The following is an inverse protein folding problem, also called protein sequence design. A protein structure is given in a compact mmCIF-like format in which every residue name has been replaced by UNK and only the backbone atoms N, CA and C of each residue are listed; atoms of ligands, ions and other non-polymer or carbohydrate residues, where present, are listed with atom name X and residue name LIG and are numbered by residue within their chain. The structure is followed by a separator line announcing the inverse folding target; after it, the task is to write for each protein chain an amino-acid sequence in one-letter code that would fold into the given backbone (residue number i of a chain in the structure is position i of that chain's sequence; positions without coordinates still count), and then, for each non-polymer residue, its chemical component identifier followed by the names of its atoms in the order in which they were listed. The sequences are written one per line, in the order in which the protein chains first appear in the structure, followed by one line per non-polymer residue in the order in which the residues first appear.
data_IF_520456069621
#
_entry.id   IF_520456069621
#
_cell.length_a   1.000
_cell.length_b   1.000
_cell.length_c   1.000
_cell.angle_alpha   90.00
_cell.angle_beta   90.00
_cell.angle_gamma   90.00
#
_symmetry.space_group_name_H-M   'P 1'
#
loop_
_entity.id
_entity.type
_entity.pdbx_description
1 polymer ?
#
# COMPACT_ATOMS: atom_id res chain seq x y z
N UNK A 1 104.65 7.38 6.80
CA UNK A 1 103.91 7.20 7.53
C UNK A 1 102.74 8.66 7.11
N UNK A 2 101.64 7.97 7.58
CA UNK A 2 100.60 8.00 8.33
C UNK A 2 100.16 9.44 8.85
N UNK A 3 99.23 9.81 9.03
CA UNK A 3 97.89 9.26 8.93
C UNK A 3 96.67 9.78 9.93
N UNK A 4 95.29 10.47 9.42
CA UNK A 4 93.94 10.67 9.60
C UNK A 4 93.84 12.26 10.49
N UNK A 5 93.19 12.91 10.40
CA UNK A 5 91.51 12.80 10.16
C UNK A 5 91.06 14.33 9.76
N UNK A 6 89.57 14.75 9.22
CA UNK A 6 88.74 14.30 9.99
C UNK A 6 87.30 15.03 9.04
N UNK A 7 86.13 14.37 9.10
CA UNK A 7 85.07 14.80 8.01
C UNK A 7 84.08 15.93 8.83
N UNK A 8 83.49 16.55 7.76
CA UNK A 8 82.49 17.15 8.61
C UNK A 8 81.13 17.03 6.94
N UNK A 9 79.95 16.49 7.43
CA UNK A 9 78.98 15.48 6.66
C UNK A 9 77.55 16.53 7.14
N UNK A 10 77.01 17.04 5.50
CA UNK A 10 75.98 17.83 6.11
C UNK A 10 74.78 17.02 5.64
N UNK A 11 73.85 16.74 6.05
CA UNK A 11 72.69 15.74 6.01
C UNK A 11 71.13 16.06 5.07
N UNK A 12 70.98 15.71 3.89
CA UNK A 12 70.07 16.00 3.30
C UNK A 12 69.06 15.54 3.48
N UNK A 13 67.62 16.27 3.91
CA UNK A 13 66.53 15.21 4.14
C UNK A 13 65.47 15.47 3.04
N UNK A 14 65.27 13.94 2.87
CA UNK A 14 64.74 13.97 1.48
C UNK A 14 62.98 14.07 1.65
N UNK A 15 62.34 15.09 1.13
CA UNK A 15 60.92 15.18 0.53
C UNK A 15 60.69 13.93 0.52
N UNK A 16 59.24 13.26 0.97
CA UNK A 16 58.46 11.99 1.10
C UNK A 16 57.49 12.51 -0.10
N UNK A 17 57.54 11.30 -1.35
CA UNK A 17 56.75 11.55 -2.94
C UNK A 17 55.87 11.23 -2.64
N UNK A 18 54.52 12.10 -2.75
CA UNK A 18 53.41 11.66 -2.28
C UNK A 18 52.93 11.07 -3.54
N UNK A 19 52.27 9.83 -2.94
CA UNK A 19 51.71 8.96 -3.50
C UNK A 19 50.65 9.46 -4.92
N UNK A 20 50.68 9.20 -6.33
CA UNK A 20 49.52 9.68 -7.29
C UNK A 20 48.73 8.58 -6.79
N UNK A 21 47.67 8.99 -6.34
CA UNK A 21 46.32 8.09 -6.05
C UNK A 21 45.68 7.78 -7.47
N UNK A 22 45.67 7.18 -8.36
CA UNK A 22 45.03 6.66 -9.52
C UNK A 22 43.68 6.18 -8.83
N UNK A 23 42.75 7.20 -9.36
CA UNK A 23 41.21 6.92 -9.08
C UNK A 23 40.97 6.00 -10.42
N UNK A 24 41.13 4.56 -10.12
CA UNK A 24 40.81 3.50 -11.10
C UNK A 24 38.97 3.50 -11.77
N UNK A 25 38.91 4.40 -12.41
CA UNK A 25 37.36 4.67 -13.30
C UNK A 25 36.35 3.44 -13.24
N UNK A 26 36.33 2.09 -12.94
CA UNK A 26 36.10 0.95 -13.00
C UNK A 26 35.46 1.10 -11.77
N UNK A 27 35.61 1.43 -10.62
CA UNK A 27 35.13 1.30 -9.39
C UNK A 27 33.54 1.66 -9.15
N UNK A 28 33.35 2.61 -10.18
CA UNK A 28 32.08 3.61 -9.29
C UNK A 28 31.23 3.07 -10.38
N UNK A 29 31.07 2.29 -11.18
CA UNK A 29 30.29 1.46 -11.85
C UNK A 29 29.25 0.91 -11.43
N UNK A 30 29.82 -0.47 -10.64
CA UNK A 30 29.73 -1.40 -9.58
C UNK A 30 28.37 -1.18 -8.66
N UNK A 31 28.66 -0.40 -7.91
CA UNK A 31 27.13 0.05 -7.00
C UNK A 31 26.54 0.89 -7.84
N UNK A 32 26.24 1.87 -8.66
CA UNK A 32 25.68 1.86 -9.07
C UNK A 32 24.11 1.12 -10.14
N UNK A 33 25.03 0.41 -10.71
CA UNK A 33 24.29 -1.04 -11.27
C UNK A 33 23.41 -1.76 -10.59
N UNK A 34 24.31 -1.91 -8.90
CA UNK A 34 23.47 -2.49 -8.08
C UNK A 34 21.98 -1.88 -7.48
N UNK A 35 22.10 -0.22 -7.48
CA UNK A 35 21.01 0.06 -6.81
C UNK A 35 19.88 0.44 -8.28
N UNK A 36 20.67 0.66 -9.41
CA UNK A 36 19.47 0.49 -10.52
C UNK A 36 18.77 -0.70 -10.83
N UNK A 37 19.45 -2.13 -10.05
CA UNK A 37 18.94 -3.71 -10.27
C UNK A 37 17.76 -3.41 -8.62
N UNK A 38 18.33 -2.97 -7.70
CA UNK A 38 17.64 -2.84 -6.95
C UNK A 38 15.77 -2.30 -6.99
N UNK A 39 15.82 -1.11 -7.58
CA UNK A 39 14.81 -0.56 -8.08
C UNK A 39 13.65 -1.02 -9.21
N UNK A 40 14.38 -2.06 -9.62
CA UNK A 40 13.67 -3.10 -10.59
C UNK A 40 13.24 -4.30 -10.64
N UNK A 41 13.19 -4.61 -9.07
CA UNK A 41 12.43 -5.92 -8.59
C UNK A 41 11.05 -5.60 -8.24
N UNK A 42 10.18 -6.38 -9.36
CA UNK A 42 9.07 -5.73 -9.21
C UNK A 42 8.51 -6.38 -7.26
N UNK A 43 8.01 -5.79 -6.77
CA UNK A 43 7.38 -5.88 -5.57
C UNK A 43 5.91 -6.86 -5.91
N UNK A 44 5.90 -7.73 -6.63
CA UNK A 44 4.81 -8.53 -7.04
C UNK A 44 4.31 -9.46 -6.06
N UNK A 45 4.22 -9.36 -4.59
CA UNK A 45 3.57 -10.37 -4.05
C UNK A 45 2.03 -10.66 -4.46
N UNK A 46 2.31 -11.69 -5.49
CA UNK A 46 0.98 -12.04 -6.27
C UNK A 46 0.33 -13.11 -4.80
N UNK A 47 -0.12 -13.01 -3.90
CA UNK A 47 -1.01 -13.77 -3.11
C UNK A 47 -2.11 -13.94 -4.53
N UNK A 48 -1.96 -15.54 -4.49
CA UNK A 48 -3.37 -15.91 -4.41
C UNK A 48 -4.62 -15.70 -3.83
N UNK A 49 -5.46 -14.91 -4.91
CA UNK A 49 -6.78 -15.01 -4.68
C UNK A 49 -7.34 -16.18 -4.14
N UNK A 50 -8.03 -16.18 -3.29
CA UNK A 50 -8.87 -17.46 -2.83
C UNK A 50 -9.65 -17.77 -3.67
N UNK A 51 -10.55 -19.19 -3.93
CA UNK A 51 -11.41 -19.50 -4.95
C UNK A 51 -12.49 -18.93 -4.01
N UNK A 52 -13.62 -18.09 -4.55
CA UNK A 52 -14.51 -17.28 -4.59
C UNK A 52 -16.13 -18.08 -4.80
N UNK A 53 -17.11 -18.55 -3.97
CA UNK A 53 -18.22 -18.97 -4.06
C UNK A 53 -18.79 -18.45 -4.25
N UNK A 54 -20.16 -18.04 -4.49
CA UNK A 54 -21.40 -17.28 -4.55
C UNK A 54 -21.98 -17.28 -3.48
N UNK A 55 -22.62 -16.21 -2.77
CA UNK A 55 -23.36 -16.21 -1.46
C UNK A 55 -24.78 -17.37 -0.89
N UNK A 56 -24.27 -17.73 -0.02
CA UNK A 56 -25.61 -19.18 0.64
C UNK A 56 -26.93 -18.21 -0.08
N UNK A 57 -28.11 -18.66 -0.06
CA UNK A 57 -29.60 -18.17 -0.49
C UNK A 57 -30.11 -17.55 0.47
N UNK A 58 -29.70 -17.51 2.08
CA UNK A 58 -29.82 -16.75 2.96
C UNK A 58 -28.64 -16.35 4.02
N UNK A 59 -28.34 -14.87 4.15
CA UNK A 59 -26.83 -14.22 5.03
C UNK A 59 -27.16 -14.83 6.74
N UNK A 60 -26.26 -14.97 7.07
CA UNK A 60 -26.43 -15.15 8.45
C UNK A 60 -26.97 -14.08 9.47
N UNK A 61 -27.39 -14.78 10.34
CA UNK A 61 -28.05 -13.65 11.17
C UNK A 61 -27.20 -13.34 12.13
N UNK A 62 -26.97 -12.26 12.66
CA UNK A 62 -25.71 -11.45 13.09
C UNK A 62 -26.27 -10.48 14.68
N UNK A 63 -26.31 -10.81 16.00
CA UNK A 63 -26.48 -10.97 17.15
C UNK A 63 -25.25 -9.69 17.62
N UNK A 64 -26.02 -7.99 17.96
CA UNK A 64 -25.27 -7.36 18.58
C UNK A 64 -25.55 -6.35 19.49
N UNK A 65 -24.86 -5.66 20.45
CA UNK A 65 -25.31 -5.36 21.90
C UNK A 65 -24.70 -3.77 21.50
N UNK A 66 -25.64 -2.63 22.09
CA UNK A 66 -25.51 -1.71 22.55
C UNK A 66 -25.65 -1.06 23.64
N UNK A 67 -25.20 -0.06 24.28
CA UNK A 67 -25.41 0.34 25.68
C UNK A 67 -26.72 -0.24 26.56
N UNK A 68 -27.66 -0.34 25.74
CA UNK A 68 -28.97 -0.18 26.55
C UNK A 68 -29.84 -1.89 25.98
N UNK A 69 -29.42 -2.33 25.01
CA UNK A 69 -30.13 -3.05 24.42
C UNK A 69 -29.43 -4.11 23.40
N UNK A 70 -30.35 -4.59 22.92
CA UNK A 70 -29.30 -5.89 21.77
C UNK A 70 -30.61 -5.72 20.98
N UNK A 71 -29.86 -5.88 18.93
CA UNK A 71 -30.27 -6.33 18.09
C UNK A 71 -30.05 -7.23 17.24
N UNK A 72 -30.93 -7.62 16.50
CA UNK A 72 -30.70 -8.83 15.81
C UNK A 72 -30.88 -8.21 14.40
N UNK A 73 -29.65 -8.20 13.27
CA UNK A 73 -29.71 -8.53 12.08
C UNK A 73 -30.09 -9.51 11.05
N UNK A 74 -31.29 -9.73 10.56
CA UNK A 74 -31.49 -11.02 9.75
C UNK A 74 -31.15 -10.89 8.06
N UNK A 75 -31.98 -11.98 7.47
CA UNK A 75 -31.37 -11.75 5.76
C UNK A 75 -31.82 -10.64 5.10
N UNK A 76 -33.13 -10.28 5.89
CA UNK A 76 -33.68 -9.11 5.21
C UNK A 76 -32.96 -7.74 5.43
N UNK A 77 -32.77 -7.75 6.79
CA UNK A 77 -31.89 -6.47 7.13
C UNK A 77 -30.57 -6.57 6.35
N UNK A 78 -29.64 -7.20 6.53
CA UNK A 78 -28.75 -7.19 5.62
C UNK A 78 -28.89 -6.58 3.98
N UNK A 79 -29.68 -7.68 3.68
CA UNK A 79 -30.54 -7.22 2.00
C UNK A 79 -30.97 -5.56 1.91
N UNK A 80 -31.27 -5.10 2.84
CA UNK A 80 -32.02 -3.63 2.49
C UNK A 80 -30.44 -3.25 2.92
N UNK A 81 -29.74 -3.68 3.82
CA UNK A 81 -28.37 -2.44 4.27
C UNK A 81 -27.68 -2.31 3.08
N UNK A 82 -27.33 -3.60 2.45
CA UNK A 82 -26.39 -3.71 0.91
C UNK A 82 -27.09 -2.80 -0.32
N UNK A 83 -28.22 -3.24 -0.17
CA UNK A 83 -29.03 -2.40 -1.59
C UNK A 83 -29.49 -1.01 -1.43
N UNK A 84 -29.41 -0.57 -0.10
CA UNK A 84 -29.10 1.25 0.58
C UNK A 84 -27.74 1.53 0.80
N UNK A 85 -26.91 1.06 1.30
CA UNK A 85 -25.49 1.23 1.85
C UNK A 85 -24.85 1.17 0.52
N UNK A 86 -24.24 -0.23 -0.14
CA UNK A 86 -23.40 -0.59 -1.14
C UNK A 86 -23.84 -0.28 -2.34
N UNK A 87 -25.44 -0.22 -2.99
CA UNK A 87 -25.36 -0.30 -3.96
C UNK A 87 -26.09 1.07 -4.51
N UNK A 88 -25.75 1.86 -3.44
CA UNK A 88 -26.20 3.54 -3.62
C UNK A 88 -25.21 4.19 -4.41
N UNK A 89 -24.73 4.84 -5.39
CA UNK A 89 -23.39 5.18 -5.97
C UNK A 89 -23.48 6.87 -5.55
N UNK A 90 -24.31 7.28 -4.61
CA UNK A 90 -23.93 8.86 -3.87
C UNK A 90 -23.18 8.47 -2.37
N UNK A 91 -22.86 7.33 -2.18
CA UNK A 91 -22.25 6.77 -1.09
C UNK A 91 -20.84 5.90 -1.23
N UNK A 92 -20.99 4.69 -2.25
CA UNK A 92 -19.86 4.23 -2.81
C UNK A 92 -19.90 4.37 -4.39
N UNK A 93 -18.98 4.57 -5.14
CA UNK A 93 -18.98 4.98 -6.33
C UNK A 93 -18.96 3.55 -7.61
N UNK A 94 -18.74 2.29 -6.73
CA UNK A 94 -18.75 1.26 -7.35
C UNK A 94 -20.17 0.67 -7.84
N UNK A 95 -19.84 0.86 -8.74
CA UNK A 95 -21.51 -0.21 -8.89
C UNK A 95 -21.80 -2.08 -8.50
N UNK A 96 -22.00 -2.30 -6.86
CA UNK A 96 -21.68 -3.26 -6.10
C UNK A 96 -22.60 -4.35 -7.08
N UNK A 97 -23.98 -3.38 -6.96
CA UNK A 97 -25.14 -4.28 -7.40
C UNK A 97 -24.70 -5.48 -8.43
N UNK A 98 -24.33 -5.39 -9.62
CA UNK A 98 -23.26 -5.93 -10.41
C UNK A 98 -23.03 -7.50 -10.03
N UNK A 99 -21.92 -7.25 -8.95
CA UNK A 99 -21.04 -7.85 -8.41
C UNK A 99 -21.78 -9.34 -7.74
N UNK A 100 -21.60 -10.61 -8.02
CA UNK A 100 -22.38 -11.78 -7.69
C UNK A 100 -22.10 -12.32 -5.87
N UNK A 101 -21.06 -11.31 -5.92
CA UNK A 101 -20.18 -11.72 -4.72
C UNK A 101 -20.10 -10.24 -3.47
N UNK A 102 -20.95 -9.43 -3.61
CA UNK A 102 -21.08 -8.15 -3.14
C UNK A 102 -20.87 -8.49 -1.12
N UNK A 103 -21.83 -9.62 -1.33
CA UNK A 103 -21.92 -9.73 0.37
C UNK A 103 -20.56 -10.32 1.25
N UNK A 104 -19.65 -10.62 0.46
CA UNK A 104 -18.24 -10.08 0.91
C UNK A 104 -17.66 -8.73 1.41
N UNK A 105 -18.25 -7.78 1.01
CA UNK A 105 -18.00 -6.49 1.54
C UNK A 105 -18.01 -7.01 3.11
N UNK A 106 -19.12 -7.28 3.67
CA UNK A 106 -19.10 -7.23 5.14
C UNK A 106 -18.69 -8.57 5.73
N UNK A 107 -19.41 -9.86 5.09
CA UNK A 107 -19.00 -11.07 5.42
C UNK A 107 -17.22 -11.80 5.27
N UNK A 108 -17.18 -12.92 5.69
CA UNK A 108 -16.24 -13.73 5.34
C UNK A 108 -16.21 -14.63 4.26
N UNK A 109 -15.22 -15.41 3.79
CA UNK A 109 -15.20 -15.82 2.61
C UNK A 109 -16.31 -17.48 2.68
N UNK A 110 -16.84 -17.86 3.55
CA UNK A 110 -17.53 -19.08 3.94
C UNK A 110 -18.89 -18.18 3.86
N UNK A 111 -19.68 -17.03 4.38
CA UNK A 111 -20.32 -16.23 4.41
C UNK A 111 -21.30 -16.64 5.87
N UNK A 112 -20.30 -17.56 6.78
CA UNK A 112 -21.16 -17.56 8.36
C UNK A 112 -20.61 -16.70 9.24
N UNK A 113 -19.66 -16.16 9.05
CA UNK A 113 -19.11 -14.77 10.16
C UNK A 113 -19.07 -13.68 9.20
N UNK A 114 -18.55 -12.77 10.23
CA UNK A 114 -18.42 -11.54 9.38
C UNK A 114 -16.74 -11.20 8.78
N UNK A 115 -16.44 -10.30 8.30
CA UNK A 115 -15.25 -9.86 7.87
C UNK A 115 -14.29 -8.46 8.84
N UNK A 116 -13.72 -8.08 9.21
CA UNK A 116 -12.84 -7.44 9.60
C UNK A 116 -13.51 -5.96 9.39
N UNK A 117 -14.18 -6.05 8.29
CA UNK A 117 -14.87 -4.14 7.96
C UNK A 117 -16.50 -4.64 8.32
N UNK A 118 -16.57 -6.21 7.87
CA UNK A 118 -17.86 -6.31 8.31
C UNK A 118 -18.37 -6.00 10.05
N UNK A 119 -17.16 -6.08 11.10
CA UNK A 119 -17.15 -5.88 12.47
C UNK A 119 -16.96 -4.87 13.02
N UNK A 120 -16.09 -4.32 11.97
CA UNK A 120 -15.97 -2.90 12.24
C UNK A 120 -17.37 -1.74 11.57
N UNK A 121 -17.96 -2.56 11.18
CA UNK A 121 -19.44 -1.88 10.59
C UNK A 121 -20.63 -1.98 12.03
N UNK A 122 -20.32 -3.76 12.39
CA UNK A 122 -21.32 -3.85 13.08
C UNK A 122 -21.05 -3.06 14.82
N UNK A 123 -19.78 -2.65 14.97
CA UNK A 123 -19.19 -1.92 16.10
C UNK A 123 -19.54 -0.56 15.81
N UNK A 124 -19.84 0.09 14.88
CA UNK A 124 -20.32 1.50 14.31
C UNK A 124 -21.92 1.38 14.66
N UNK A 125 -22.64 0.58 13.89
CA UNK A 125 -23.83 0.35 14.04
C UNK A 125 -24.34 0.04 15.77
N UNK A 126 -23.82 -0.05 16.57
CA UNK A 126 -23.73 -0.39 17.82
C UNK A 126 -23.47 0.31 18.33
N UNK A 127 -22.73 1.44 17.84
CA UNK A 127 -22.40 3.03 18.84
C UNK A 127 -23.28 4.04 18.58
N UNK A 128 -23.43 4.19 16.93
CA UNK A 128 -24.02 5.07 16.36
C UNK A 128 -25.40 5.04 16.16
N UNK A 129 -25.35 4.03 14.98
CA UNK A 129 -26.99 3.56 14.72
C UNK A 129 -27.74 3.46 15.62
N UNK A 130 -27.88 2.17 17.02
CA UNK A 130 -28.76 1.35 17.62
C UNK A 130 -29.26 0.24 17.04
N UNK A 131 -30.78 0.29 16.57
CA UNK A 131 -31.76 -0.32 15.63
C UNK A 131 -30.75 -0.65 14.26
N UNK A 132 -30.77 -1.68 13.76
CA UNK A 132 -30.88 -2.59 12.10
C UNK A 132 -31.38 -1.54 11.47
N UNK A 133 -31.31 -0.33 10.93
CA UNK A 133 -32.47 0.55 10.27
C UNK A 133 -31.74 0.54 8.84
N UNK A 134 -32.08 0.95 7.25
CA UNK A 134 -31.12 1.29 6.85
C UNK A 134 -30.45 3.25 6.46
N UNK A 135 -30.77 3.71 7.70
CA UNK A 135 -30.79 5.07 8.64
C UNK A 135 -29.28 5.07 9.22
N UNK A 136 -29.40 4.09 10.27
CA UNK A 136 -28.69 4.05 11.08
C UNK A 136 -27.33 3.08 10.59
N UNK A 137 -27.49 1.93 9.75
CA UNK A 137 -26.67 1.25 8.62
C UNK A 137 -25.93 2.57 7.82
N UNK A 138 -26.60 3.79 7.44
CA UNK A 138 -25.78 4.68 6.70
C UNK A 138 -24.75 5.28 7.58
N UNK A 139 -25.46 5.72 8.83
CA UNK A 139 -24.47 6.33 9.44
C UNK A 139 -23.42 5.73 10.13
N UNK A 140 -23.78 4.38 10.37
CA UNK A 140 -22.63 3.56 11.02
C UNK A 140 -21.57 3.25 9.75
N UNK A 141 -21.79 3.24 8.45
CA UNK A 141 -20.97 3.35 7.16
C UNK A 141 -19.93 4.25 7.05
N UNK A 142 -20.51 5.64 7.24
CA UNK A 142 -19.93 6.95 7.10
C UNK A 142 -18.71 7.15 8.72
N UNK A 143 -18.85 6.37 9.64
CA UNK A 143 -18.45 6.70 10.67
C UNK A 143 -17.36 5.57 10.45
N UNK A 144 -16.84 4.82 9.39
CA UNK A 144 -15.85 3.68 9.18
C UNK A 144 -15.23 4.22 7.89
N UNK A 145 -15.67 4.84 7.13
CA UNK A 145 -15.56 4.98 5.81
C UNK A 145 -14.07 5.79 5.65
N UNK A 146 -13.72 6.47 6.52
CA UNK A 146 -12.20 6.84 6.26
C UNK A 146 -11.49 5.85 7.17
N UNK A 147 -11.15 4.83 8.01
CA UNK A 147 -10.54 3.82 8.40
C UNK A 147 -9.74 2.70 7.68
N UNK A 148 -8.33 2.74 7.94
CA UNK A 148 -7.93 2.34 7.51
C UNK A 148 -8.22 0.59 6.94
N UNK A 149 -8.32 0.43 5.66
CA UNK A 149 -8.23 -0.95 4.74
C UNK A 149 -7.36 -1.96 5.01
N UNK A 150 -7.90 -3.54 4.76
CA UNK A 150 -7.17 -4.32 4.91
C UNK A 150 -6.54 -4.42 3.67
N UNK A 151 -6.82 -3.65 2.68
CA UNK A 151 -6.25 -3.48 1.28
C UNK A 151 -5.45 -2.68 1.13
N UNK A 152 -3.83 -2.66 1.18
CA UNK A 152 -2.53 -2.31 1.15
C UNK A 152 -2.93 -0.22 0.55
N UNK A 153 -2.53 0.59 1.11
CA UNK A 153 -2.73 2.06 0.77
C UNK A 153 -4.13 2.68 0.59
N UNK A 154 -5.16 1.96 1.05
CA UNK A 154 -6.15 2.77 1.12
C UNK A 154 -6.99 2.66 2.57
N UNK A 155 -8.20 3.48 2.73
CA UNK A 155 -9.16 3.29 3.19
C UNK A 155 -10.34 2.78 2.90
N UNK A 156 -11.47 2.33 3.77
CA UNK A 156 -12.59 1.58 3.65
C UNK A 156 -13.04 2.17 2.52
N UNK A 157 -13.58 3.16 2.12
CA UNK A 157 -14.48 3.76 1.14
C UNK A 157 -13.44 3.84 -0.26
N UNK A 158 -12.14 4.40 -0.05
CA UNK A 158 -11.13 4.38 -1.08
C UNK A 158 -11.04 2.83 -1.85
N UNK A 159 -11.24 1.43 -0.90
CA UNK A 159 -11.10 0.16 -1.36
C UNK A 159 -12.64 -0.08 -1.90
N UNK A 160 -13.33 -0.14 -1.27
CA UNK A 160 -14.87 -0.18 -1.89
C UNK A 160 -15.58 0.94 -3.42
N UNK A 161 -14.97 2.08 -3.55
CA UNK A 161 -14.66 2.65 -4.65
C UNK A 161 -13.82 2.04 -5.87
N UNK A 162 -13.03 1.79 -5.24
CA UNK A 162 -12.41 0.97 -6.34
C UNK A 162 -12.58 -0.41 -6.73
N UNK A 163 -14.01 -0.95 -5.92
CA UNK A 163 -14.52 -2.46 -6.17
C UNK A 163 -13.43 -3.11 -5.49
N UNK A 164 -12.59 -2.84 -4.52
CA UNK A 164 -11.74 -3.98 -3.69
C UNK A 164 -12.51 -4.10 -2.27
N UNK A 165 -12.19 -5.20 -1.64
CA UNK A 165 -13.66 -5.67 -0.53
C UNK A 165 -12.37 -4.96 0.74
N UNK A 166 -12.58 -4.20 1.32
CA UNK A 166 -11.72 -3.48 2.86
C UNK A 166 -11.60 -4.96 3.88
N UNK A 167 -12.57 -5.81 3.74
CA UNK A 167 -11.88 -6.99 4.69
C UNK A 167 -10.77 -7.63 4.53
N UNK A 168 -10.32 -7.84 3.06
CA UNK A 168 -9.14 -8.65 3.00
C UNK A 168 -8.08 -8.70 2.22
N UNK A 169 -7.20 -8.65 3.26
CA UNK A 169 -5.62 -8.01 2.14
C UNK A 169 -4.97 -8.61 1.12
N UNK A 170 -6.05 -9.47 0.40
CA UNK A 170 -5.53 -10.29 -1.20
C UNK A 170 -6.48 -9.97 -2.02
N UNK A 171 -7.62 -8.67 -1.50
CA UNK A 171 -8.33 -7.77 -2.25
C UNK A 171 -7.69 -6.86 -2.97
N UNK A 172 -7.47 -6.73 -4.42
CA UNK A 172 -7.07 -5.50 -5.06
C UNK A 172 -8.18 -4.80 -6.02
N UNK A 173 -8.35 -3.40 -5.71
CA UNK A 173 -8.67 -2.41 -7.24
C UNK A 173 -9.03 -3.73 -8.42
N UNK A 174 -9.74 -3.45 -8.79
CA UNK A 174 -10.71 -3.68 -9.95
C UNK A 174 -10.86 -2.09 -10.42
N UNK A 175 -11.07 -1.17 -10.41
CA UNK A 175 -10.71 0.11 -10.85
C UNK A 175 -9.83 0.86 -10.05
N UNK A 176 -8.25 1.64 -10.44
CA UNK A 176 -7.78 1.89 -10.47
C UNK A 176 -7.68 3.58 -9.79
N UNK A 177 -7.26 3.65 -8.98
CA UNK A 177 -7.57 5.41 -8.65
C UNK A 177 -6.32 5.62 -9.09
N UNK A 178 -6.16 6.60 -10.29
CA UNK A 178 -5.08 7.13 -11.36
C UNK A 178 -3.97 7.85 -10.42
N UNK A 179 -4.09 7.92 -8.75
CA UNK A 179 -3.19 7.81 -7.41
C UNK A 179 -2.14 6.87 -7.73
N UNK A 180 -1.95 5.87 -8.00
CA UNK A 180 -0.60 4.76 -8.27
C UNK A 180 -0.42 5.21 -9.24
N UNK A 181 -0.77 5.72 -10.55
CA UNK A 181 0.16 6.17 -11.16
C UNK A 181 0.87 7.53 -11.82
N UNK A 182 0.97 8.16 -10.25
CA UNK A 182 0.95 9.47 -9.91
C UNK A 182 2.62 9.44 -9.04
N UNK A 183 2.91 7.87 -8.62
CA UNK A 183 3.94 7.60 -8.14
C UNK A 183 5.28 7.38 -8.98
N UNK A 184 4.37 6.37 -10.13
CA UNK A 184 4.99 6.05 -11.38
C UNK A 184 6.07 7.00 -11.77
N UNK A 185 5.17 8.07 -12.03
CA UNK A 185 5.62 9.45 -12.82
C UNK A 185 6.56 10.06 -12.44
N UNK A 186 6.43 10.22 -11.11
CA UNK A 186 7.57 10.82 -10.10
C UNK A 186 9.10 10.04 -10.01
N UNK A 187 9.29 8.54 -9.80
CA UNK A 187 10.06 8.21 -10.46
C UNK A 187 10.71 8.09 -11.82
N UNK A 188 9.92 8.06 -12.87
CA UNK A 188 10.28 8.27 -14.20
C UNK A 188 10.73 9.44 -14.25
N UNK A 189 10.41 10.80 -13.33
CA UNK A 189 10.70 11.97 -13.68
C UNK A 189 12.55 12.00 -13.14
N UNK A 190 12.50 11.78 -12.47
CA UNK A 190 13.97 11.56 -10.96
C UNK A 190 14.97 10.74 -12.04
N UNK A 191 14.70 9.25 -12.81
CA UNK A 191 15.37 8.75 -13.65
C UNK A 191 15.76 9.61 -14.91
N UNK A 192 14.82 9.94 -15.54
CA UNK A 192 15.10 11.46 -16.75
C UNK A 192 15.55 12.58 -16.58
N UNK A 193 15.58 12.82 -15.22
CA UNK A 193 16.55 13.97 -14.75
C UNK A 193 17.79 13.63 -14.36
N UNK A 194 18.34 12.49 -13.72
CA UNK A 194 19.69 11.82 -13.27
C UNK A 194 20.47 11.84 -14.36
N UNK A 195 19.58 11.06 -15.33
CA UNK A 195 20.46 11.13 -16.73
C UNK A 195 21.00 12.04 -17.54
N UNK A 196 19.88 13.26 -17.37
CA UNK A 196 20.41 14.49 -17.98
C UNK A 196 21.71 15.11 -17.31
N UNK A 197 21.56 15.02 -16.06
CA UNK A 197 22.11 15.54 -14.96
C UNK A 197 23.93 14.97 -15.33
N UNK A 198 23.90 13.40 -15.57
CA UNK A 198 24.97 12.62 -15.50
C UNK A 198 25.90 13.12 -16.67
N UNK A 199 24.69 13.19 -18.09
CA UNK A 199 25.26 14.02 -19.50
C UNK A 199 25.99 14.95 -19.57
N UNK A 200 25.16 16.30 -19.00
CA UNK A 200 25.83 17.27 -18.61
C UNK A 200 27.15 17.28 -17.60
N UNK A 201 27.53 16.73 -17.11
CA UNK A 201 28.55 16.37 -15.95
C UNK A 201 29.52 15.90 -16.61
N UNK A 202 29.41 15.15 -17.07
CA UNK A 202 30.36 13.78 -17.90
C UNK A 202 30.69 14.23 -19.54
N UNK A 203 30.09 14.85 -20.03
CA UNK A 203 29.94 15.16 -21.00
C UNK A 203 31.03 16.53 -21.40
N UNK A 204 31.13 17.07 -20.45
CA UNK A 204 31.44 18.72 -20.58
C UNK A 204 33.19 18.65 -19.84
N UNK A 205 33.84 17.33 -19.96
CA UNK A 205 35.06 16.94 -19.37
C UNK A 205 35.58 15.99 -20.91
N UNK A 206 35.42 16.14 -22.11
CA UNK A 206 36.09 15.65 -23.02
C UNK A 206 36.58 17.00 -24.00
#
# INVERSE_FOLDING_TARGET
MSVISENCYIPIHIYPKIPKMIIKRKAVVFPIIAVLFLVMIPFGSNASTPNISPPPASLPVQLYYTNTTHYTINAYDWNQIISTVLDNTSLVSYPWANNLTQALVFFDISYTGMNPFGLEFIVALSKEGGSPTTQNATIAFKSIENMPSKVSGYTNIQALDAGAYPGFSWSKPVDKPGILEEEYYIVLIAIVASVFVMYFVFNRRS
#
